data_IF_109887920444
#
_entry.id   IF_109887920444
#
_cell.length_a   1.000
_cell.length_b   1.000
_cell.length_c   1.000
_cell.angle_alpha   90.00
_cell.angle_beta   90.00
_cell.angle_gamma   90.00
#
_symmetry.space_group_name_H-M   'P 1'
#
loop_
_entity.id
_entity.type
_entity.pdbx_description
1 polymer ?
#
# COMPACT_ATOMS: atom_id res chain seq x y z
N UNK A 1 -10.20 7.74 29.00
CA UNK A 1 -10.15 6.94 27.59
C UNK A 1 -9.78 8.02 26.32
N UNK A 2 -8.33 7.26 26.20
CA UNK A 2 -8.01 7.84 25.07
C UNK A 2 -8.99 7.76 23.85
N UNK A 3 -9.26 9.54 23.02
CA UNK A 3 -9.89 9.23 22.29
C UNK A 3 -8.68 9.07 21.05
N UNK A 4 -9.45 8.44 20.31
CA UNK A 4 -8.08 8.14 19.41
C UNK A 4 -8.67 9.19 18.27
N UNK A 5 -7.82 10.20 17.86
CA UNK A 5 -8.13 10.87 16.66
C UNK A 5 -8.10 9.97 15.30
N UNK A 6 -9.68 10.32 14.84
CA UNK A 6 -9.15 9.62 13.42
C UNK A 6 -8.24 10.49 13.04
N UNK A 7 -7.97 9.37 12.00
CA UNK A 7 -6.40 10.07 11.54
C UNK A 7 -6.72 10.94 9.80
N UNK A 8 -6.18 12.36 9.84
CA UNK A 8 -6.55 12.96 8.89
C UNK A 8 -6.55 12.34 7.48
N UNK A 9 -7.33 13.14 6.28
CA UNK A 9 -7.46 11.97 4.81
C UNK A 9 -6.11 11.78 4.60
N UNK A 10 -4.76 12.81 5.06
CA UNK A 10 -3.62 13.35 4.58
C UNK A 10 -2.91 12.20 5.16
N UNK A 11 -3.04 11.76 6.73
CA UNK A 11 -2.45 10.69 7.02
C UNK A 11 -2.82 9.10 6.64
N UNK A 12 -3.95 8.93 6.49
CA UNK A 12 -4.37 8.14 5.77
C UNK A 12 -3.67 7.70 4.23
N UNK A 13 -3.67 8.83 3.37
CA UNK A 13 -3.20 8.67 2.23
C UNK A 13 -1.64 8.42 2.42
N UNK A 14 -0.82 8.81 3.32
CA UNK A 14 0.70 8.63 3.74
C UNK A 14 0.48 7.14 4.00
N UNK A 15 -0.11 6.94 5.05
CA UNK A 15 0.13 5.46 5.42
C UNK A 15 -0.40 4.48 4.13
N UNK A 16 -1.18 4.71 3.33
CA UNK A 16 -1.35 3.52 2.08
C UNK A 16 -0.60 3.96 1.01
N UNK A 17 0.62 4.73 0.41
CA UNK A 17 1.35 4.40 0.44
C UNK A 17 2.66 4.00 1.14
N UNK A 18 2.56 4.32 2.18
CA UNK A 18 3.77 3.54 2.68
C UNK A 18 3.42 2.06 3.08
N UNK A 19 2.16 1.80 3.12
CA UNK A 19 1.96 0.50 2.81
C UNK A 19 2.41 -0.87 1.62
N UNK A 20 1.79 0.14 0.27
CA UNK A 20 2.27 -0.62 -0.80
C UNK A 20 3.47 -0.55 -0.82
N UNK A 21 4.29 0.50 -0.60
CA UNK A 21 6.21 0.53 -0.83
C UNK A 21 6.50 -1.00 -0.13
N UNK A 22 6.18 -0.89 0.66
CA UNK A 22 6.03 -1.94 1.65
C UNK A 22 5.89 -3.10 1.47
N UNK A 23 5.01 -3.57 0.59
CA UNK A 23 4.28 -4.59 0.08
C UNK A 23 5.12 -5.33 -1.25
N UNK A 24 5.60 -3.94 -1.78
CA UNK A 24 6.27 -4.12 -3.33
C UNK A 24 7.98 -4.52 -2.89
N UNK A 25 8.10 -3.60 -1.81
CA UNK A 25 9.77 -4.22 -1.25
C UNK A 25 10.16 -5.72 -0.81
N UNK A 26 9.07 -6.24 -0.10
CA UNK A 26 8.41 -8.06 0.18
C UNK A 26 8.77 -8.65 -0.67
N UNK A 27 7.84 -8.31 -2.32
CA UNK A 27 7.76 -8.81 -3.50
C UNK A 27 9.07 -9.10 -4.08
N UNK A 28 9.59 -7.83 -3.97
CA UNK A 28 11.21 -7.45 -4.62
C UNK A 28 12.26 -8.62 -3.98
N UNK A 29 12.19 -9.16 -2.27
CA UNK A 29 12.82 -9.89 -1.97
C UNK A 29 12.07 -11.56 -1.79
N UNK A 30 11.07 -11.44 -2.67
CA UNK A 30 10.69 -12.72 -2.35
C UNK A 30 11.05 -13.73 -3.40
N UNK A 31 11.55 -15.04 -3.07
CA UNK A 31 11.93 -16.45 -3.96
C UNK A 31 11.24 -17.28 -4.76
N UNK A 32 9.81 -17.52 -3.95
CA UNK A 32 8.83 -18.21 -4.57
C UNK A 32 7.50 -17.05 -4.72
N UNK A 33 6.48 -17.83 -5.00
CA UNK A 33 5.16 -17.38 -5.54
C UNK A 33 4.67 -17.27 -4.38
N UNK A 34 3.74 -15.59 -4.12
CA UNK A 34 3.06 -15.69 -2.99
C UNK A 34 1.72 -15.29 -3.35
N UNK A 35 0.15 -15.99 -3.06
CA UNK A 35 -0.88 -15.70 -4.02
C UNK A 35 -1.48 -14.64 -2.62
N UNK A 36 -1.29 -14.95 -1.92
CA UNK A 36 -1.61 -13.99 -0.54
C UNK A 36 -0.76 -12.52 -0.73
N UNK A 37 0.56 -12.28 -0.97
CA UNK A 37 1.01 -10.92 -1.51
C UNK A 37 0.33 -10.82 -2.79
N UNK A 38 0.53 -11.13 -3.45
CA UNK A 38 -0.23 -10.62 -4.86
C UNK A 38 -1.32 -10.18 -4.58
N UNK A 39 -2.69 -10.61 -3.33
CA UNK A 39 -3.86 -10.12 -3.22
C UNK A 39 -3.42 -9.01 -2.53
N UNK A 40 -2.89 -8.91 -1.64
CA UNK A 40 -2.58 -7.71 -0.80
C UNK A 40 -2.23 -6.55 -1.53
N UNK A 41 -1.58 -6.76 -2.64
CA UNK A 41 -0.51 -5.64 -3.66
C UNK A 41 -2.10 -5.34 -4.36
N UNK A 42 -2.95 -5.61 -4.73
CA UNK A 42 -4.01 -5.62 -5.35
C UNK A 42 -5.20 -4.79 -4.89
N UNK A 43 -5.64 -5.00 -3.60
CA UNK A 43 -6.32 -4.42 -2.79
C UNK A 43 -5.43 -3.00 -2.15
N UNK A 44 -4.18 -3.15 -2.12
CA UNK A 44 -3.46 -1.79 -2.33
C UNK A 44 -3.62 -0.98 -3.33
N UNK A 45 -3.28 -1.42 -4.82
CA UNK A 45 -3.49 -0.67 -5.87
C UNK A 45 -5.38 0.13 -5.86
N UNK A 46 -6.43 -0.67 -5.50
CA UNK A 46 -7.14 -0.05 -5.17
C UNK A 46 -7.53 0.87 -4.45
N UNK A 47 -6.96 0.85 -2.98
CA UNK A 47 -7.03 2.20 -2.29
C UNK A 47 -6.80 2.93 -2.35
N UNK A 48 -5.28 2.68 -2.83
CA UNK A 48 -4.72 4.29 -3.39
C UNK A 48 -5.39 4.75 -4.67
N UNK A 49 -6.32 4.12 -5.85
CA UNK A 49 -6.90 4.31 -6.73
C UNK A 49 -8.18 5.46 -5.91
N UNK A 50 -9.09 5.19 -4.74
CA UNK A 50 -9.91 6.07 -4.73
C UNK A 50 -9.12 6.98 -3.89
N UNK A 51 -7.86 7.18 -3.89
CA UNK A 51 -7.32 8.55 -3.39
C UNK A 51 -6.58 9.10 -4.61
N UNK A 52 -6.84 8.71 -5.52
CA UNK A 52 -6.05 9.34 -6.98
C UNK A 52 -5.35 9.48 -6.71
N UNK A 53 -4.11 8.31 -6.44
CA UNK A 53 -2.51 8.47 -6.20
C UNK A 53 -2.38 7.61 -7.42
N UNK A 54 -1.23 8.37 -7.97
CA UNK A 54 -0.18 7.50 -9.51
C UNK A 54 0.52 6.90 -8.95
N UNK A 55 0.36 5.20 -8.79
CA UNK A 55 1.55 4.51 -8.50
C UNK A 55 2.30 4.17 -9.52
N UNK A 56 2.17 4.45 -10.46
CA UNK A 56 3.02 3.76 -11.94
C UNK A 56 4.88 4.17 -11.64
N UNK A 57 5.25 4.84 -10.96
CA UNK A 57 6.91 5.19 -10.99
C UNK A 57 7.19 4.37 -9.57
N UNK A 58 6.05 3.77 -8.42
CA UNK A 58 6.88 3.24 -7.64
C UNK A 58 6.76 1.69 -7.79
N UNK A 59 6.26 1.02 -8.85
CA UNK A 59 6.32 -0.38 -9.36
C UNK A 59 8.04 -0.19 -9.72
N UNK A 60 8.90 -1.56 -8.45
CA UNK A 60 9.76 -2.11 -8.53
C UNK A 60 9.95 -2.80 -10.26
N UNK A 61 11.15 -2.62 -10.88
CA UNK A 61 10.94 -3.41 -12.02
C UNK A 61 11.65 -4.74 -11.81
#
# INVERSE_FOLDING_TARGET
MEVKQDMTLEEQKQVAIDYYVNLMRIKAAQTSENKELDYQIKVAKVKLSTFSIDISELEIA
#
